data_IF_326500289114
#
_entry.id   IF_326500289114
#
_cell.length_a   1.000
_cell.length_b   1.000
_cell.length_c   1.000
_cell.angle_alpha   90.00
_cell.angle_beta   90.00
_cell.angle_gamma   90.00
#
_symmetry.space_group_name_H-M   'P 1'
#
loop_
_entity.id
_entity.type
_entity.pdbx_description
1 polymer ?
#
# COMPACT_ATOMS: atom_id res chain seq x y z
N UNK A 1 -11.34 12.19 -2.83
CA UNK A 1 -10.48 11.85 -2.39
C UNK A 1 -9.31 12.49 -3.04
N UNK A 2 -8.22 11.97 -2.44
CA UNK A 2 -6.79 12.64 -2.92
C UNK A 2 -5.88 11.42 -3.41
N UNK A 3 -5.15 11.40 -4.23
CA UNK A 3 -4.15 10.40 -4.14
C UNK A 3 -2.78 11.15 -4.82
N UNK A 4 -2.07 11.00 -3.72
CA UNK A 4 -0.38 11.16 -3.73
C UNK A 4 0.70 10.08 -3.86
N UNK A 5 1.04 10.77 -5.15
CA UNK A 5 2.41 9.36 -5.32
C UNK A 5 3.91 10.24 -5.25
N UNK A 6 5.11 9.92 -4.38
CA UNK A 6 6.30 10.64 -3.88
C UNK A 6 6.58 11.20 -5.53
N UNK A 7 7.02 12.49 -4.83
CA UNK A 7 7.79 13.47 -6.48
C UNK A 7 6.42 14.13 -7.29
N UNK A 8 5.68 13.62 -7.20
CA UNK A 8 4.13 13.67 -8.35
C UNK A 8 3.32 14.53 -7.38
N UNK A 9 2.66 15.51 -8.60
CA UNK A 9 1.59 16.36 -7.92
C UNK A 9 0.42 15.57 -7.72
N UNK A 10 -0.61 15.75 -6.70
CA UNK A 10 -1.64 15.47 -6.19
C UNK A 10 -2.77 14.96 -6.92
N UNK A 11 -3.47 13.71 -7.19
CA UNK A 11 -4.77 13.93 -8.04
C UNK A 11 -5.55 14.37 -7.43
N UNK A 12 -7.01 15.17 -7.61
CA UNK A 12 -8.06 15.55 -6.50
C UNK A 12 -9.10 14.87 -7.25
N UNK A 13 -9.76 14.32 -6.22
CA UNK A 13 -11.03 13.41 -7.57
C UNK A 13 -10.23 12.67 -7.92
N UNK A 14 -9.45 11.44 -7.86
CA UNK A 14 -8.88 10.78 -8.72
C UNK A 14 -9.93 9.59 -9.55
N UNK A 15 -9.36 9.44 -10.50
CA UNK A 15 -10.20 7.92 -11.24
C UNK A 15 -9.95 6.65 -11.09
N UNK A 16 -9.94 5.57 -11.58
CA UNK A 16 -9.60 4.37 -11.07
C UNK A 16 -8.58 4.12 -12.52
N UNK A 17 -8.50 4.53 -13.39
CA UNK A 17 -7.06 4.70 -14.53
C UNK A 17 -6.19 5.72 -13.61
N UNK A 18 -6.23 6.35 -13.41
CA UNK A 18 -5.30 7.24 -13.09
C UNK A 18 -4.55 6.30 -11.28
N UNK A 19 -5.65 6.29 -10.67
CA UNK A 19 -4.83 5.32 -8.90
C UNK A 19 -3.64 4.20 -9.86
N UNK A 20 -4.24 3.14 -10.60
CA UNK A 20 -3.68 2.14 -10.94
C UNK A 20 -2.76 2.43 -12.15
N UNK A 21 -2.77 3.58 -12.83
CA UNK A 21 -1.47 3.59 -13.69
C UNK A 21 -0.43 4.25 -12.60
N UNK A 22 -0.69 4.90 -11.83
CA UNK A 22 0.19 5.41 -10.32
C UNK A 22 1.11 4.78 -9.90
N UNK A 23 -0.07 3.48 -9.78
CA UNK A 23 0.58 2.23 -8.48
C UNK A 23 1.47 1.39 -9.35
N UNK A 24 0.83 1.44 -10.34
CA UNK A 24 1.93 0.28 -11.37
C UNK A 24 3.72 0.91 -11.55
N UNK A 25 3.33 2.36 -11.69
CA UNK A 25 4.92 3.09 -11.70
C UNK A 25 5.57 3.19 -10.96
N UNK A 26 5.15 2.58 -9.23
CA UNK A 26 5.91 2.52 -8.59
C UNK A 26 7.25 1.65 -8.30
N UNK A 27 7.91 2.32 -7.56
CA UNK A 27 9.60 1.43 -8.20
C UNK A 27 10.19 1.87 -6.70
N UNK A 28 10.85 0.45 -5.52
CA UNK A 28 10.84 0.47 -4.41
C UNK A 28 12.41 1.40 -4.50
N UNK A 29 13.21 1.39 -5.95
CA UNK A 29 14.53 2.07 -6.08
C UNK A 29 14.59 3.39 -6.60
N UNK A 30 13.17 3.44 -7.39
CA UNK A 30 12.50 4.86 -8.13
C UNK A 30 12.90 6.27 -7.45
N UNK A 31 12.48 7.35 -7.98
CA UNK A 31 11.93 8.64 -7.63
C UNK A 31 10.26 8.16 -7.11
N UNK A 32 9.85 7.42 -7.53
CA UNK A 32 8.38 7.26 -7.04
C UNK A 32 8.24 6.06 -6.19
N UNK A 33 8.52 5.93 -4.80
CA UNK A 33 8.79 4.50 -3.83
C UNK A 33 7.37 4.29 -2.86
N UNK A 34 6.75 5.08 -2.87
CA UNK A 34 5.28 4.97 -1.96
C UNK A 34 4.08 5.79 -2.62
N UNK A 35 3.13 5.65 -2.23
CA UNK A 35 1.43 6.43 -2.74
C UNK A 35 0.78 6.33 -1.35
N UNK A 36 -0.35 6.80 -1.18
CA UNK A 36 -1.20 7.05 -0.50
C UNK A 36 -2.79 7.71 -1.17
N UNK A 37 -3.59 7.18 -0.89
CA UNK A 37 -5.08 7.72 -1.23
C UNK A 37 -5.82 7.57 -0.01
N UNK A 38 -6.38 9.00 0.16
CA UNK A 38 -7.08 9.27 1.27
C UNK A 38 -8.74 9.98 1.01
N UNK A 39 -9.50 9.44 1.97
CA UNK A 39 -10.61 10.50 1.64
C UNK A 39 -10.94 11.66 2.73
N UNK A 40 -12.05 12.15 2.37
CA UNK A 40 -12.35 13.23 2.59
C UNK A 40 -13.13 13.48 4.44
N UNK A 41 -12.73 11.96 5.11
CA UNK A 41 -13.18 12.14 6.57
C UNK A 41 -11.77 11.90 7.20
N UNK A 42 -10.01 11.48 6.41
CA UNK A 42 -9.07 11.11 6.95
C UNK A 42 -8.63 9.85 7.09
N UNK A 43 -9.31 9.27 6.37
CA UNK A 43 -8.94 7.34 6.04
C UNK A 43 -8.18 7.52 4.65
N UNK A 44 -6.94 6.79 4.71
CA UNK A 44 -5.85 6.36 4.37
C UNK A 44 -5.98 4.86 3.79
N UNK A 45 -5.48 4.99 2.34
CA UNK A 45 -4.34 3.24 2.35
C UNK A 45 -3.23 3.74 1.75
N UNK A 46 -2.54 3.36 1.76
CA UNK A 46 -1.09 3.79 1.43
C UNK A 46 -0.43 2.32 1.08
N UNK A 47 1.04 2.75 -0.31
CA UNK A 47 1.75 1.36 0.00
C UNK A 47 3.10 1.82 -0.11
N UNK A 48 3.88 1.18 0.23
CA UNK A 48 5.60 1.21 0.30
C UNK A 48 6.12 0.55 -0.93
N UNK A 49 7.01 1.00 -1.29
CA UNK A 49 8.17 -0.02 -2.88
C UNK A 49 7.00 -0.14 -3.74
N UNK A 50 7.37 -0.93 -4.85
CA UNK A 50 6.44 -1.47 -5.89
C UNK A 50 6.91 -2.37 -6.61
N UNK A 51 6.59 -2.32 -7.69
CA UNK A 51 6.56 -3.94 -8.25
C UNK A 51 6.05 -5.07 -8.04
N UNK A 52 7.24 -6.37 -7.59
CA UNK A 52 6.67 -7.68 -6.91
C UNK A 52 6.77 -7.14 -4.88
N UNK A 53 7.53 -5.95 -4.54
CA UNK A 53 8.27 -6.22 -3.47
C UNK A 53 7.23 -4.91 -2.80
N UNK A 54 5.82 -4.83 -2.18
CA UNK A 54 4.88 -4.16 -1.66
C UNK A 54 4.74 -3.99 -0.46
N UNK A 55 4.13 -3.55 0.22
CA UNK A 55 3.81 -3.35 1.46
C UNK A 55 2.66 -2.63 1.75
N UNK A 56 1.53 -2.98 2.10
CA UNK A 56 0.37 -2.06 2.08
C UNK A 56 -0.32 -1.84 3.64
N UNK A 57 -0.61 -0.74 3.88
CA UNK A 57 -1.21 -0.32 5.32
C UNK A 57 -2.68 0.43 5.26
N UNK A 58 -3.36 0.87 5.86
CA UNK A 58 -4.41 1.08 5.85
C UNK A 58 -4.90 1.94 7.51
N UNK A 59 -5.18 2.82 7.31
CA UNK A 59 -5.67 3.71 8.63
C UNK A 59 -7.40 4.26 8.42
N UNK A 60 -7.73 4.37 9.88
CA UNK A 60 -9.10 4.68 10.25
C UNK A 60 -9.06 5.84 10.98
N UNK A 61 -9.88 7.28 10.62
CA UNK A 61 -9.67 8.15 11.73
C UNK A 61 -10.29 7.72 13.09
N UNK A 62 -9.12 7.90 14.23
CA UNK A 62 -9.56 8.45 15.43
C UNK A 62 -9.24 6.53 15.68
N UNK A 63 -8.88 5.76 14.97
CA UNK A 63 -8.49 4.33 15.43
C UNK A 63 -6.73 4.03 15.32
N UNK A 64 -6.44 3.01 14.92
CA UNK A 64 -5.00 2.42 14.77
C UNK A 64 -4.78 2.23 13.05
N UNK A 65 -3.24 2.25 12.72
CA UNK A 65 -3.02 1.54 11.68
C UNK A 65 -3.08 0.13 11.33
N UNK A 66 -3.70 -0.02 10.46
CA UNK A 66 -3.37 -1.69 10.06
C UNK A 66 -2.87 -2.08 9.04
N UNK A 67 -1.70 -3.20 9.04
CA UNK A 67 -0.62 -3.87 8.13
C UNK A 67 -1.37 -5.13 7.55
N UNK A 68 -1.50 -4.75 6.06
CA UNK A 68 -1.72 -5.96 5.37
C UNK A 68 -1.28 -7.10 5.24
N UNK A 69 -1.57 -8.67 4.92
CA UNK A 69 -0.89 -9.78 5.43
C UNK A 69 -1.76 -10.69 4.38
N UNK A 70 -1.08 -12.04 4.07
CA UNK A 70 -1.55 -12.90 2.92
C UNK A 70 -1.67 -14.30 4.33
N UNK A 71 -2.88 -15.34 3.62
CA UNK A 71 -3.03 -16.08 4.64
C UNK A 71 -1.91 -17.47 4.56
N UNK A 72 -1.03 -17.21 3.53
CA UNK A 72 0.15 -18.00 3.32
C UNK A 72 1.48 -17.31 3.08
N UNK A 73 2.82 -17.43 4.07
CA UNK A 73 4.07 -16.77 4.06
C UNK A 73 4.54 -16.65 2.65
N UNK A 74 5.79 -15.91 2.64
CA UNK A 74 6.66 -15.76 1.15
C UNK A 74 7.15 -17.22 1.42
N UNK A 75 7.80 -17.77 0.10
CA UNK A 75 8.53 -19.15 0.37
C UNK A 75 9.87 -18.78 0.44
N UNK A 76 10.26 -16.90 -0.50
CA UNK A 76 11.57 -17.17 -0.86
C UNK A 76 11.91 -15.23 -0.01
N UNK A 77 10.83 -14.54 1.50
CA UNK A 77 11.28 -14.36 1.91
C UNK A 77 10.94 -14.03 3.21
N UNK A 78 12.15 -15.02 4.48
CA UNK A 78 11.75 -14.72 5.38
C UNK A 78 10.93 -13.65 6.13
N UNK A 79 10.66 -13.89 7.52
CA UNK A 79 10.42 -13.12 8.64
C UNK A 79 11.92 -12.58 9.13
N UNK A 80 11.62 -10.81 8.91
CA UNK A 80 13.02 -9.87 9.51
C UNK A 80 13.47 -9.30 7.70
N UNK A 81 12.93 -9.55 6.54
CA UNK A 81 13.27 -9.06 5.61
C UNK A 81 13.00 -7.95 4.97
N UNK A 82 14.38 -6.79 4.84
CA UNK A 82 14.03 -5.50 5.22
C UNK A 82 13.28 -4.96 3.78
N UNK A 83 12.10 -4.37 3.60
CA UNK A 83 11.96 -3.10 2.46
C UNK A 83 12.88 -2.32 2.49
N UNK A 84 13.39 -2.20 1.59
CA UNK A 84 14.07 -1.11 0.88
C UNK A 84 13.19 -0.15 0.14
N UNK A 85 12.95 1.08 0.39
CA UNK A 85 12.43 2.41 -0.26
C UNK A 85 13.08 3.64 -0.18
N UNK A 86 12.75 4.48 -1.29
CA UNK A 86 13.85 5.38 -0.91
C UNK A 86 13.34 6.26 -0.08
N UNK A 87 12.20 6.32 0.96
CA UNK A 87 11.47 7.06 1.98
C UNK A 87 12.04 6.12 3.53
N UNK A 88 12.97 5.23 3.07
CA UNK A 88 13.34 4.12 4.52
C UNK A 88 13.27 2.64 4.03
N UNK A 89 13.30 1.98 5.21
CA UNK A 89 13.57 0.53 5.74
C UNK A 89 12.03 0.20 5.94
N UNK A 90 11.61 -1.10 5.37
CA UNK A 90 10.23 -1.56 7.17
C UNK A 90 11.26 -2.88 7.02
N UNK A 91 11.07 -3.01 7.84
CA UNK A 91 11.08 -4.84 8.45
C UNK A 91 9.53 -5.39 8.05
N UNK A 92 9.68 -6.19 7.48
CA UNK A 92 8.65 -7.31 6.77
C UNK A 92 8.33 -8.14 7.19
N UNK A 93 7.34 -9.14 7.70
CA UNK A 93 7.12 -10.51 7.85
C UNK A 93 7.06 -11.03 6.85
N UNK A 94 7.34 -12.40 6.26
CA UNK A 94 7.21 -13.58 5.00
C UNK A 94 5.64 -13.48 4.67
N UNK A 95 4.54 -12.86 5.41
CA UNK A 95 3.34 -12.91 4.78
C UNK A 95 2.42 -11.81 4.43
N UNK A 96 3.47 -10.36 4.53
CA UNK A 96 3.21 -9.05 4.42
C UNK A 96 3.55 -8.48 2.99
N UNK A 97 3.92 -9.08 1.95
CA UNK A 97 4.66 -8.83 0.68
C UNK A 97 3.34 -8.95 -0.48
N UNK A 98 3.42 -7.67 -1.27
CA UNK A 98 2.40 -7.85 -2.28
C UNK A 98 2.72 -7.34 -3.96
N UNK A 99 2.19 -7.52 -4.92
CA UNK A 99 2.41 -7.13 -6.01
C UNK A 99 1.75 -6.09 -6.47
N UNK A 100 1.90 -5.34 -7.03
CA UNK A 100 1.51 -4.23 -7.63
C UNK A 100 0.44 -4.03 -8.00
N UNK A 101 -0.28 -5.04 -9.04
CA UNK A 101 -1.84 -5.55 -9.21
C UNK A 101 -3.04 -5.86 -7.71
N UNK A 102 -1.87 -6.24 -6.74
CA UNK A 102 -3.02 -6.69 -5.45
C UNK A 102 -3.16 -5.67 -4.91
N UNK A 103 -1.80 -4.45 -5.00
CA UNK A 103 -2.29 -3.00 -4.23
C UNK A 103 -3.19 -2.29 -4.72
N UNK A 104 -3.67 -2.27 -6.73
CA UNK A 104 -4.70 -1.66 -7.08
C UNK A 104 -5.66 -2.15 -6.76
N UNK A 105 -5.97 -3.96 -5.86
CA UNK A 105 -7.43 -3.62 -5.98
C UNK A 105 -7.57 -3.64 -4.64
N UNK A 106 -6.41 -3.22 -4.26
CA UNK A 106 -6.96 -2.97 -2.74
C UNK A 106 -7.07 -1.44 -2.39
N UNK A 107 -6.52 -0.66 -3.49
CA UNK A 107 -6.97 0.98 -3.54
C UNK A 107 -8.18 1.40 -4.30
N UNK A 108 -8.61 0.47 -5.44
CA UNK A 108 -9.72 0.10 -5.89
C UNK A 108 -11.10 -0.10 -5.05
N UNK A 109 -10.32 -0.58 -4.13
CA UNK A 109 -11.94 -1.25 -3.20
C UNK A 109 -11.92 0.20 -2.08
N UNK A 110 -11.29 0.76 -1.95
CA UNK A 110 -11.17 2.00 -1.23
C UNK A 110 -11.73 2.87 -1.80
N UNK A 111 -11.13 3.63 -2.74
CA UNK A 111 -12.00 4.42 -3.94
C UNK A 111 -13.79 4.07 -3.90
N UNK A 112 -14.18 2.91 -4.00
CA UNK A 112 -15.51 2.90 -4.04
C UNK A 112 -15.89 2.34 -3.26
N UNK A 113 -15.38 2.24 -1.75
CA UNK A 113 -16.10 1.47 -0.36
C UNK A 113 -16.66 0.34 -0.81
N UNK A 114 -16.35 -0.95 -1.81
CA UNK A 114 -16.30 -1.89 -1.64
C UNK A 114 -15.45 -2.38 -0.32
N UNK A 115 -16.07 -3.91 -0.56
CA UNK A 115 -15.04 -4.59 1.12
C UNK A 115 -13.67 -5.05 0.07
N UNK A 116 -12.88 -5.12 0.97
CA UNK A 116 -11.37 -5.26 0.72
C UNK A 116 -11.05 -6.83 0.20
N UNK A 117 -10.29 -7.26 -1.10
CA UNK A 117 -10.06 -7.94 -1.52
C UNK A 117 -9.93 -9.53 -0.54
N UNK A 118 -10.31 -10.55 -0.87
CA UNK A 118 -10.44 -12.21 -0.01
C UNK A 118 -8.87 -12.64 0.36
N UNK A 119 -7.90 -11.64 -0.16
CA UNK A 119 -6.51 -12.41 -0.25
C UNK A 119 -5.91 -11.23 0.74
N UNK A 120 -6.36 -10.15 1.24
CA UNK A 120 -5.99 -9.41 2.55
C UNK A 120 -6.85 -9.36 3.51
N UNK A 121 -5.55 -9.76 4.52
CA UNK A 121 -5.88 -9.56 6.00
C UNK A 121 -5.21 -8.51 6.49
N UNK A 122 -5.65 -7.96 7.64
CA UNK A 122 -5.37 -7.00 8.40
C UNK A 122 -4.78 -7.13 9.68
N UNK A 123 -3.43 -7.06 10.63
CA UNK A 123 -3.31 -7.08 11.86
C UNK A 123 -2.92 -5.32 12.28
N UNK A 124 -3.12 -5.69 13.49
CA UNK A 124 -2.45 -3.87 14.08
C UNK A 124 -1.03 -3.50 13.34
N UNK A 125 -0.60 -2.33 13.00
CA UNK A 125 0.72 -2.45 12.16
C UNK A 125 1.79 -1.65 13.40
N UNK A 126 2.86 -2.16 13.77
CA UNK A 126 3.91 -1.77 14.61
C UNK A 126 4.53 -0.75 14.17
N UNK A 127 4.59 0.38 15.10
CA UNK A 127 5.69 1.90 14.90
C UNK A 127 6.89 1.35 14.29
N UNK A 128 7.50 2.12 13.47
CA UNK A 128 8.42 2.21 12.51
C UNK A 128 8.72 4.14 12.28
#
# INVERSE_FOLDING_TARGET
MKFDIEGKAAFIAPNSIQIARGLKSLRSYGKSSYASLTDGAGNYVQVAGGGASCMIERFEFGAQRWRAFHDKPSPVRPDGTILVFRAGNIPMRSDEWFIADQVVEVFLAFLSGAPYPPFVHWRPAASF
#
